data_IF_301419703846
#
_entry.id   IF_301419703846
#
_cell.length_a   1.000
_cell.length_b   1.000
_cell.length_c   1.000
_cell.angle_alpha   90.00
_cell.angle_beta   90.00
_cell.angle_gamma   90.00
#
_symmetry.space_group_name_H-M   'P 1'
#
loop_
_entity.id
_entity.type
_entity.pdbx_description
1 polymer ?
#
# COMPACT_ATOMS: atom_id res chain seq x y z
N UNK A 1 6.91 -16.77 -13.51
CA UNK A 1 7.38 -15.87 -12.81
C UNK A 1 6.37 -14.97 -13.45
N UNK A 2 6.63 -13.99 -14.05
CA UNK A 2 6.46 -12.70 -14.67
C UNK A 2 5.21 -12.84 -15.47
N UNK A 3 4.27 -13.98 -16.13
CA UNK A 3 3.06 -14.00 -15.91
C UNK A 3 2.42 -13.56 -15.32
N UNK A 4 2.23 -14.23 -13.76
CA UNK A 4 2.17 -13.82 -12.36
C UNK A 4 1.69 -12.62 -11.58
N UNK A 5 2.95 -12.26 -12.26
CA UNK A 5 3.26 -10.72 -11.67
C UNK A 5 2.57 -9.61 -12.35
N UNK A 6 2.66 -9.83 -13.74
CA UNK A 6 2.03 -8.88 -14.68
C UNK A 6 0.34 -8.70 -14.20
N UNK A 7 -0.19 -9.93 -13.96
CA UNK A 7 -1.64 -10.16 -13.37
C UNK A 7 -1.97 -9.26 -12.51
N UNK A 8 -1.07 -9.88 -11.32
CA UNK A 8 -1.22 -9.15 -9.96
C UNK A 8 -0.64 -7.57 -10.02
N UNK A 9 -0.10 -7.00 -10.94
CA UNK A 9 -0.27 -5.56 -11.14
C UNK A 9 -1.26 -5.06 -11.68
N UNK A 10 -1.85 -5.86 -12.61
CA UNK A 10 -3.01 -4.93 -13.34
C UNK A 10 -4.47 -5.00 -12.38
N UNK A 11 -4.38 -6.35 -11.30
CA UNK A 11 -5.18 -6.07 -10.72
C UNK A 11 -5.59 -5.71 -10.16
N UNK A 12 -3.99 -5.20 -9.48
CA UNK A 12 -3.81 -4.33 -8.34
C UNK A 12 -4.40 -2.55 -8.37
N UNK A 13 -3.99 -2.44 -9.51
CA UNK A 13 -4.08 -1.06 -10.64
C UNK A 13 -5.63 -1.24 -10.49
N UNK A 14 -6.27 -1.87 -11.37
CA UNK A 14 -7.91 -1.58 -11.42
C UNK A 14 -8.54 -1.72 -9.63
N UNK A 15 -8.17 -2.66 -8.61
CA UNK A 15 -9.06 -2.43 -7.30
C UNK A 15 -8.02 -1.15 -6.52
N UNK A 16 -7.04 -0.44 -6.91
CA UNK A 16 -6.68 0.78 -5.65
C UNK A 16 -7.34 2.07 -6.70
N UNK A 17 -7.04 1.93 -7.88
CA UNK A 17 -8.22 2.42 -8.77
C UNK A 17 -9.91 2.81 -8.34
N UNK A 18 -10.32 1.61 -8.62
CA UNK A 18 -11.88 1.62 -8.18
C UNK A 18 -11.96 1.87 -6.38
N UNK A 19 -10.92 1.78 -5.50
CA UNK A 19 -10.83 1.73 -4.29
C UNK A 19 -10.93 3.23 -3.50
N UNK A 20 -9.63 4.05 -5.37
CA UNK A 20 -9.96 5.17 -4.81
C UNK A 20 -11.25 6.17 -5.28
N UNK A 21 -11.91 5.71 -6.44
CA UNK A 21 -13.28 6.37 -6.95
C UNK A 21 -14.45 6.15 -5.88
N UNK A 22 -14.13 5.07 -5.36
CA UNK A 22 -15.24 4.83 -4.35
C UNK A 22 -14.97 5.75 -2.67
N UNK A 23 -13.60 5.97 -2.45
CA UNK A 23 -13.71 6.78 -1.54
C UNK A 23 -13.60 8.27 -1.44
N UNK A 24 -13.40 8.86 -2.99
CA UNK A 24 -13.84 10.23 -3.37
C UNK A 24 -15.42 10.25 -3.31
N UNK A 25 -15.81 9.05 -3.80
CA UNK A 25 -17.25 9.49 -3.81
C UNK A 25 -18.27 9.18 -2.37
N UNK A 26 -17.82 8.47 -2.05
CA UNK A 26 -18.54 8.58 -0.29
C UNK A 26 -17.68 9.78 0.88
N UNK A 27 -16.99 10.63 0.10
CA UNK A 27 -16.70 11.80 0.43
C UNK A 27 -17.65 12.96 0.16
N UNK A 28 -17.62 12.38 -1.42
CA UNK A 28 -18.57 13.68 -2.20
C UNK A 28 -19.85 13.59 -1.29
N UNK A 29 -20.53 12.49 -1.15
CA UNK A 29 -21.84 11.79 -1.12
C UNK A 29 -22.39 12.73 0.39
N UNK A 30 -21.54 12.28 1.22
CA UNK A 30 -21.18 12.75 2.60
C UNK A 30 -21.33 13.87 2.84
N UNK A 31 -20.48 14.85 2.08
CA UNK A 31 -20.05 16.50 2.20
C UNK A 31 -19.42 16.41 2.95
N UNK A 32 -18.43 15.20 3.50
CA UNK A 32 -16.91 15.25 4.61
C UNK A 32 -16.23 16.45 4.39
N UNK A 33 -15.55 17.36 5.36
CA UNK A 33 -14.85 18.17 5.09
C UNK A 33 -13.54 17.55 5.21
N UNK A 34 -13.18 16.91 4.55
CA UNK A 34 -11.57 15.73 4.20
C UNK A 34 -10.41 16.74 3.22
N UNK A 35 -9.81 16.58 3.31
CA UNK A 35 -8.14 17.07 2.92
C UNK A 35 -8.17 15.95 1.01
N UNK A 36 -8.58 16.31 0.26
CA UNK A 36 -8.69 16.01 -0.77
C UNK A 36 -7.29 16.01 -1.38
N UNK A 37 -5.86 16.36 -1.01
CA UNK A 37 -4.76 16.52 -1.63
C UNK A 37 -4.00 15.28 -0.47
N UNK A 38 -4.56 15.01 0.81
CA UNK A 38 -3.99 14.28 1.43
C UNK A 38 -4.88 12.88 1.03
N UNK A 39 -5.38 12.80 0.72
CA UNK A 39 -6.45 11.44 0.20
C UNK A 39 -5.55 11.01 -1.25
N UNK A 40 -5.29 11.74 -1.76
CA UNK A 40 -4.27 11.79 -2.95
C UNK A 40 -2.86 11.00 -2.82
N UNK A 41 -2.55 11.92 -2.15
CA UNK A 41 -0.92 11.63 -1.58
C UNK A 41 -1.02 10.16 -0.89
N UNK A 42 -1.82 9.63 -0.09
CA UNK A 42 -2.10 8.40 0.68
C UNK A 42 -2.36 7.42 -0.43
N UNK A 43 -3.12 7.17 -1.62
CA UNK A 43 -3.20 6.50 -2.84
C UNK A 43 -2.09 5.79 -3.41
N UNK A 44 -1.43 7.15 -3.80
CA UNK A 44 0.06 7.64 -4.48
C UNK A 44 1.25 6.99 -4.07
N UNK A 45 1.24 7.24 -2.62
CA UNK A 45 2.51 6.97 -1.73
C UNK A 45 2.09 5.57 -1.58
N UNK A 46 0.86 5.03 -1.31
CA UNK A 46 1.01 3.45 -0.85
C UNK A 46 1.38 2.45 -2.57
N UNK A 47 0.67 3.27 -3.03
CA UNK A 47 0.62 2.57 -4.55
C UNK A 47 2.03 2.15 -5.33
N UNK A 48 2.64 3.65 -5.04
CA UNK A 48 4.35 3.32 -5.01
C UNK A 48 5.34 2.97 -4.09
N UNK A 49 5.07 2.98 -3.15
CA UNK A 49 5.71 1.78 -1.97
C UNK A 49 5.12 0.38 -2.40
N UNK A 50 3.89 -0.10 -2.62
CA UNK A 50 3.79 -1.37 -2.76
C UNK A 50 4.41 -1.91 -4.15
N UNK A 51 4.79 -1.05 -4.66
CA UNK A 51 5.40 -1.96 -6.24
C UNK A 51 6.92 -2.06 -6.22
N UNK A 52 7.00 -1.00 -5.60
CA UNK A 52 8.76 -1.13 -5.31
C UNK A 52 8.70 -2.30 -3.93
N UNK A 53 7.82 -2.20 -3.11
CA UNK A 53 8.53 -3.01 -2.51
C UNK A 53 7.78 -4.90 -2.64
N UNK A 54 7.11 -5.08 -3.45
CA UNK A 54 6.40 -5.99 -4.06
C UNK A 54 7.79 -6.38 -4.99
N UNK A 55 8.67 -5.66 -5.91
CA UNK A 55 9.83 -5.66 -6.78
C UNK A 55 10.96 -6.39 -5.51
N UNK A 56 11.25 -5.62 -4.56
CA UNK A 56 11.95 -6.01 -3.38
C UNK A 56 12.38 -7.39 -3.00
N UNK A 57 10.53 -7.47 -2.63
CA UNK A 57 10.27 -9.11 -2.24
C UNK A 57 10.33 -10.30 -3.48
N UNK A 58 10.39 -9.71 -4.44
CA UNK A 58 10.46 -10.25 -5.85
C UNK A 58 11.99 -10.94 -5.91
N UNK A 59 13.20 -9.96 -5.67
CA UNK A 59 14.22 -9.96 -5.40
C UNK A 59 15.27 -10.97 -4.34
N UNK A 60 14.63 -11.12 -3.47
CA UNK A 60 14.94 -11.11 -2.56
C UNK A 60 14.39 -12.71 -1.86
N UNK A 61 13.50 -12.84 -2.48
CA UNK A 61 12.65 -14.01 -2.10
C UNK A 61 13.24 -15.81 -2.84
N UNK A 62 14.85 -14.90 -3.71
CA UNK A 62 15.60 -15.84 -4.75
C UNK A 62 16.54 -16.05 -3.30
N UNK A 63 16.91 -15.22 -2.74
CA UNK A 63 17.99 -15.63 -1.78
C UNK A 63 17.54 -15.37 -0.14
N UNK A 64 16.35 -14.99 0.26
CA UNK A 64 16.22 -15.38 1.47
C UNK A 64 14.50 -15.51 1.95
N UNK A 65 14.39 -16.73 1.36
CA UNK A 65 12.81 -17.59 1.41
C UNK A 65 12.87 -17.41 2.95
N UNK A 66 13.35 -18.22 3.90
CA UNK A 66 12.77 -18.20 4.72
C UNK A 66 12.48 -17.29 5.98
N UNK A 67 12.92 -15.89 5.37
CA UNK A 67 12.95 -15.01 6.24
C UNK A 67 12.14 -13.56 5.69
N UNK A 68 11.30 -14.20 4.43
CA UNK A 68 10.49 -13.18 3.79
C UNK A 68 9.59 -12.79 4.58
N UNK A 69 9.13 -13.59 5.82
CA UNK A 69 8.42 -12.88 6.37
C UNK A 69 8.13 -11.90 6.94
N UNK A 70 9.91 -12.18 7.59
CA UNK A 70 10.65 -10.93 8.96
C UNK A 70 10.54 -9.57 7.67
N UNK A 71 11.73 -9.59 6.93
CA UNK A 71 11.55 -8.50 5.50
C UNK A 71 10.20 -8.29 5.55
N UNK A 72 8.97 -9.12 5.34
CA UNK A 72 7.88 -8.36 5.20
C UNK A 72 7.23 -7.43 6.21
N UNK A 73 7.41 -7.84 7.40
CA UNK A 73 6.62 -6.93 8.75
C UNK A 73 7.94 -6.26 9.10
N UNK A 74 8.90 -6.23 8.56
CA UNK A 74 10.08 -5.51 9.04
C UNK A 74 9.45 -3.63 8.15
N UNK A 75 9.42 -4.22 6.62
CA UNK A 75 9.07 -3.12 5.42
C UNK A 75 7.80 -2.54 5.40
N UNK A 76 6.90 -3.49 6.42
CA UNK A 76 5.71 -2.60 6.44
C UNK A 76 5.87 -1.68 7.88
N UNK A 77 6.44 -1.81 8.69
CA UNK A 77 6.79 -1.07 9.73
C UNK A 77 7.91 0.27 9.22
N UNK A 78 8.51 0.15 8.19
CA UNK A 78 8.90 1.25 7.98
C UNK A 78 8.00 1.90 6.58
N UNK A 79 7.10 1.55 5.90
CA UNK A 79 6.20 2.15 5.34
C UNK A 79 5.46 3.45 6.26
N UNK A 80 5.04 2.84 7.79
CA UNK A 80 4.13 3.23 8.35
C UNK A 80 5.24 4.61 9.08
N UNK A 81 6.73 4.40 9.18
CA UNK A 81 7.38 4.91 9.66
C UNK A 81 7.73 6.52 8.52
N UNK A 82 7.82 5.90 7.39
CA UNK A 82 8.06 6.73 6.47
C UNK A 82 7.08 7.59 5.78
N UNK A 83 5.91 7.24 6.50
CA UNK A 83 4.22 7.95 5.77
C UNK A 83 4.39 9.19 7.09
N UNK A 84 4.76 8.73 8.43
CA UNK A 84 4.75 9.81 9.55
C UNK A 84 5.97 11.18 9.05
N UNK A 85 6.68 10.42 8.83
CA UNK A 85 7.86 11.46 8.44
C UNK A 85 7.51 12.50 7.45
N UNK A 86 7.07 12.14 6.18
CA UNK A 86 6.63 12.64 5.24
C UNK A 86 5.88 13.70 5.60
N UNK A 87 4.52 13.17 6.18
CA UNK A 87 3.75 13.85 6.97
C UNK A 87 4.01 14.77 8.10
N UNK A 88 5.15 14.92 8.52
CA UNK A 88 5.83 15.83 9.34
C UNK A 88 6.35 16.85 8.59
N UNK A 89 7.20 16.68 7.46
CA UNK A 89 7.56 17.54 6.73
C UNK A 89 7.19 18.30 5.83
N UNK A 90 5.74 17.69 5.94
CA UNK A 90 4.51 18.03 4.89
C UNK A 90 4.00 19.69 5.71
N UNK A 91 4.20 19.59 6.58
CA UNK A 91 2.84 20.61 7.79
C UNK A 91 1.94 19.87 7.83
N UNK A 92 1.59 19.12 7.47
CA UNK A 92 -0.08 18.06 7.31
C UNK A 92 0.14 17.62 9.24
N UNK A 93 -1.23 18.51 9.67
CA UNK A 93 -1.98 18.98 10.98
C UNK A 93 -2.16 17.26 11.20
N UNK A 94 -1.44 16.13 11.62
CA UNK A 94 -1.84 14.75 12.34
C UNK A 94 -3.31 14.42 13.04
N UNK A 95 -4.26 15.12 11.98
CA UNK A 95 -5.52 14.68 12.79
C UNK A 95 -5.89 13.59 12.64
N UNK A 96 -6.70 12.91 13.32
CA UNK A 96 -7.54 11.39 13.43
C UNK A 96 -8.02 11.27 11.42
N UNK A 97 -8.53 12.46 11.46
CA UNK A 97 -9.03 12.48 9.88
C UNK A 97 -7.96 12.08 8.93
N UNK A 98 -6.69 12.51 8.95
CA UNK A 98 -5.77 12.45 8.17
C UNK A 98 -4.97 11.36 8.10
N UNK A 99 -4.71 10.35 9.38
CA UNK A 99 -4.65 9.10 9.57
C UNK A 99 -5.60 8.17 8.94
N UNK A 100 -7.09 8.18 9.14
CA UNK A 100 -8.09 7.25 8.68
C UNK A 100 -7.26 7.80 7.18
N UNK A 101 -7.48 8.06 6.82
CA UNK A 101 -7.79 8.79 4.73
C UNK A 101 -6.44 7.84 4.37
N UNK A 102 -5.56 8.06 5.21
CA UNK A 102 -3.99 7.03 4.67
C UNK A 102 -4.39 5.31 5.08
N UNK A 103 -5.03 5.46 5.48
CA UNK A 103 -5.17 3.72 6.56
C UNK A 103 -5.79 3.66 5.69
N UNK A 104 -7.16 3.82 5.45
CA UNK A 104 -8.06 3.53 3.97
C UNK A 104 -6.79 2.68 3.00
N UNK A 105 -5.87 3.93 2.33
CA UNK A 105 -5.06 3.29 1.22
C UNK A 105 -4.37 2.48 1.48
N UNK A 106 -3.44 2.20 2.87
CA UNK A 106 -2.93 1.81 3.34
C UNK A 106 -3.36 -0.24 3.29
N UNK A 107 -4.16 -0.17 3.77
CA UNK A 107 -4.96 -1.54 4.23
C UNK A 107 -5.59 -1.97 2.95
N UNK A 108 -5.63 -1.44 1.98
CA UNK A 108 -6.26 -1.95 0.93
C UNK A 108 -4.67 -2.87 -0.37
N UNK A 109 -3.57 -1.83 -0.11
CA UNK A 109 -2.19 -2.03 -0.45
C UNK A 109 -1.67 -2.86 0.31
N UNK A 110 -1.82 -2.91 1.68
CA UNK A 110 -1.37 -4.41 2.91
C UNK A 110 -1.71 -5.67 2.37
N UNK A 111 -3.04 -5.31 1.77
CA UNK A 111 -4.23 -7.14 2.03
C UNK A 111 -3.47 -7.67 0.51
N UNK A 112 -3.23 -6.87 -0.76
CA UNK A 112 -2.47 -6.78 -1.75
C UNK A 112 -1.24 -7.51 -1.59
N UNK A 113 -0.32 -6.52 -0.91
CA UNK A 113 1.59 -7.44 -0.94
C UNK A 113 1.22 -8.70 0.42
N UNK A 114 0.61 -8.83 1.69
CA UNK A 114 -0.05 -10.00 1.99
C UNK A 114 -0.27 -11.39 1.22
N UNK A 115 -1.26 -11.38 0.33
CA UNK A 115 -1.97 -12.09 -0.25
C UNK A 115 -0.62 -12.43 -1.46
N UNK A 116 0.28 -11.37 -2.19
CA UNK A 116 0.85 -12.14 -3.02
C UNK A 116 2.56 -11.89 -2.23
N UNK A 117 3.03 -11.68 -1.13
CA UNK A 117 4.13 -12.48 -0.64
C UNK A 117 3.88 -14.16 0.13
N UNK A 118 2.64 -14.00 0.65
CA UNK A 118 1.97 -15.54 0.84
C UNK A 118 2.21 -16.73 -0.22
N UNK A 119 1.73 -16.19 -1.44
CA UNK A 119 1.31 -16.83 -2.62
C UNK A 119 3.27 -17.31 -3.52
N UNK A 120 3.96 -16.41 -2.92
CA UNK A 120 5.14 -16.43 -3.45
C UNK A 120 6.16 -17.55 -2.36
N UNK A 121 5.82 -17.50 -1.08
CA UNK A 121 5.85 -18.36 0.42
C UNK A 121 5.34 -19.94 -0.41
N UNK A 122 4.34 -19.62 -0.66
CA UNK A 122 3.67 -21.10 -1.13
C UNK A 122 4.04 -22.31 -2.10
N UNK A 123 4.68 -20.88 -3.17
CA UNK A 123 4.50 -21.76 -4.65
C UNK A 123 6.19 -22.02 -4.69
N UNK A 124 6.97 -21.77 -3.53
CA UNK A 124 8.14 -22.32 -3.14
C UNK A 124 7.89 -23.20 -2.55
N UNK A 125 7.54 -23.97 -2.15
CA UNK A 125 7.55 -25.67 -1.70
C UNK A 125 7.10 -26.19 -2.69
#
# INVERSE_FOLDING_TARGET
MGKNVFRFLFLFTIVISGSYMIHMGIINTFLLERNINIIKFSYIFNSVFTFVFTMVILVLSKKFKDQLGFIFMGGSLIKIGVFIAISKLSDFEMSKSVFLDFFVAYLICLIFEVYYVSRILNSSK
#
